data_IF_980082578164
#
_entry.id   IF_980082578164
#
_cell.length_a   1.000
_cell.length_b   1.000
_cell.length_c   1.000
_cell.angle_alpha   90.00
_cell.angle_beta   90.00
_cell.angle_gamma   90.00
#
_symmetry.space_group_name_H-M   'P 1'
#
loop_
_entity.id
_entity.type
_entity.pdbx_description
1 polymer ?
#
# COMPACT_ATOMS: atom_id res chain seq x y z
N UNK A 1 -5.33 17.56 6.49
CA UNK A 1 -5.13 16.16 7.13
C UNK A 1 -5.19 15.49 8.49
N UNK A 2 -5.93 14.70 8.74
CA UNK A 2 -5.65 14.23 10.26
C UNK A 2 -4.99 12.95 9.83
N UNK A 3 -4.07 12.67 10.24
CA UNK A 3 -3.41 10.95 10.18
C UNK A 3 -3.16 10.70 11.37
N UNK A 4 -4.09 11.36 12.70
CA UNK A 4 -3.71 10.44 13.08
C UNK A 4 -4.34 9.03 14.13
N UNK A 5 -5.14 8.78 13.40
CA UNK A 5 -5.90 7.42 13.31
C UNK A 5 -5.31 6.06 12.12
N UNK A 6 -3.70 6.86 11.48
CA UNK A 6 -2.75 5.83 10.80
C UNK A 6 -2.12 5.53 11.50
N UNK A 7 -1.72 4.36 10.98
CA UNK A 7 -0.47 3.55 11.61
C UNK A 7 0.68 4.34 11.11
N UNK A 8 1.75 4.20 11.63
CA UNK A 8 3.28 4.80 11.39
C UNK A 8 3.80 4.18 10.11
N UNK A 9 3.49 3.24 9.48
CA UNK A 9 3.53 3.10 8.29
C UNK A 9 2.58 3.90 7.42
N UNK A 10 1.64 4.08 7.33
CA UNK A 10 0.67 4.48 6.52
C UNK A 10 0.51 5.94 6.21
N UNK A 11 0.75 6.64 7.65
CA UNK A 11 1.39 8.16 8.13
C UNK A 11 2.28 8.19 6.86
N UNK A 12 3.89 6.97 6.88
CA UNK A 12 5.28 7.33 6.48
C UNK A 12 4.97 7.21 4.88
N UNK A 13 3.90 6.35 4.31
CA UNK A 13 3.53 6.69 3.14
C UNK A 13 2.95 8.10 2.10
N UNK A 14 1.98 8.51 3.25
CA UNK A 14 1.34 9.68 3.19
C UNK A 14 2.27 10.88 2.52
N UNK A 15 3.38 10.90 3.73
CA UNK A 15 4.06 11.94 3.96
C UNK A 15 4.95 12.17 2.31
N UNK A 16 4.92 10.87 2.19
CA UNK A 16 6.10 10.26 1.18
C UNK A 16 5.00 10.64 -0.07
N UNK A 17 4.39 10.74 -0.37
CA UNK A 17 3.05 10.78 -1.67
C UNK A 17 3.49 12.10 -2.00
N UNK A 18 3.69 13.49 -0.57
CA UNK A 18 3.83 14.63 -0.80
C UNK A 18 5.18 15.10 -1.38
N UNK A 19 6.20 14.37 -0.20
CA UNK A 19 7.56 14.28 -1.06
C UNK A 19 7.58 14.24 -2.18
N UNK A 20 7.21 12.89 -2.92
CA UNK A 20 7.23 12.96 -4.07
C UNK A 20 6.70 13.99 -5.38
N UNK A 21 5.54 14.86 -5.01
CA UNK A 21 4.46 15.78 -5.62
C UNK A 21 5.60 17.05 -5.65
N UNK A 22 6.32 17.07 -4.37
CA UNK A 22 6.95 18.20 -4.09
C UNK A 22 8.20 18.77 -4.91
N UNK A 23 8.85 16.83 -5.01
CA UNK A 23 10.13 16.84 -5.89
C UNK A 23 10.22 16.96 -7.23
N UNK A 24 8.76 16.68 -8.18
CA UNK A 24 8.24 16.55 -9.06
C UNK A 24 7.58 17.70 -10.01
N UNK A 25 7.87 18.86 -8.79
CA UNK A 25 6.90 20.32 -8.42
C UNK A 25 5.77 20.19 -9.40
N UNK A 26 4.93 18.61 -8.49
CA UNK A 26 3.71 18.53 -9.29
C UNK A 26 2.44 19.92 -8.67
N UNK A 27 1.51 20.22 -9.08
CA UNK A 27 0.74 21.39 -8.85
C UNK A 27 -0.58 20.36 -7.47
N UNK A 28 -0.38 19.51 -7.77
CA UNK A 28 -1.28 18.61 -6.95
C UNK A 28 -0.77 17.44 -6.39
N UNK A 29 -1.19 16.80 -4.86
CA UNK A 29 -1.15 15.56 -4.77
C UNK A 29 -1.99 14.96 -4.69
N UNK A 30 -1.79 13.68 -5.76
CA UNK A 30 -2.79 12.81 -6.32
C UNK A 30 -2.86 11.25 -5.37
N UNK A 31 -4.02 10.39 -5.62
CA UNK A 31 -3.74 8.93 -5.37
C UNK A 31 -2.43 8.64 -6.05
N UNK A 32 -1.94 9.01 -7.42
CA UNK A 32 -0.65 8.07 -7.93
C UNK A 32 0.17 8.64 -6.90
N UNK A 33 0.49 9.67 -6.68
CA UNK A 33 1.69 9.83 -5.75
C UNK A 33 1.57 8.57 -4.52
N UNK A 34 0.38 8.65 -3.78
CA UNK A 34 0.51 7.50 -2.64
C UNK A 34 0.32 6.13 -3.54
N UNK A 35 0.10 6.17 -4.77
CA UNK A 35 0.47 4.38 -4.84
C UNK A 35 1.85 4.06 -5.50
N UNK A 36 2.38 5.68 -6.01
CA UNK A 36 4.00 5.26 -6.05
C UNK A 36 4.79 5.00 -5.08
N UNK A 37 4.52 5.90 -3.92
CA UNK A 37 5.07 5.57 -2.69
C UNK A 37 5.05 4.17 -1.94
N UNK A 38 3.88 3.59 -1.88
CA UNK A 38 3.65 2.34 -1.71
C UNK A 38 4.56 1.32 -2.41
N UNK A 39 4.30 1.63 -3.67
CA UNK A 39 5.24 0.35 -4.65
C UNK A 39 6.50 0.39 -4.48
N UNK A 40 6.77 1.92 -4.27
CA UNK A 40 8.67 1.77 -4.42
C UNK A 40 8.67 0.82 -3.07
N UNK A 41 8.48 0.94 -2.17
CA UNK A 41 9.14 0.02 -1.31
C UNK A 41 9.01 -1.66 -1.51
N UNK A 42 10.00 -1.98 -2.13
CA UNK A 42 10.12 -3.09 -2.78
C UNK A 42 9.86 -4.53 -2.24
N UNK A 43 9.79 -4.17 -0.62
CA UNK A 43 10.02 -4.85 0.30
C UNK A 43 8.78 -4.54 1.36
N UNK A 44 7.92 -3.80 0.95
CA UNK A 44 6.70 -3.24 1.92
C UNK A 44 5.07 -4.48 1.46
N UNK A 45 4.50 -4.11 2.23
CA UNK A 45 3.35 -4.92 2.46
C UNK A 45 2.69 -4.97 0.84
N UNK A 46 2.49 -3.67 0.22
CA UNK A 46 1.56 -3.45 -0.77
C UNK A 46 2.37 -4.07 -1.94
N UNK A 47 3.32 -4.22 -1.91
CA UNK A 47 4.11 -4.99 -2.68
C UNK A 47 3.98 -6.35 -2.88
N UNK A 48 4.26 -7.02 -1.16
CA UNK A 48 3.81 -8.14 -1.44
C UNK A 48 2.40 -8.80 -1.48
N UNK A 49 1.35 -7.91 -1.04
CA UNK A 49 -0.05 -7.63 -1.61
C UNK A 49 -0.47 -7.84 -2.76
N UNK A 50 0.34 -7.20 -3.65
CA UNK A 50 0.39 -7.43 -5.18
C UNK A 50 0.65 -8.66 -5.68
N UNK A 51 1.77 -8.64 -5.64
CA UNK A 51 2.56 -10.16 -5.75
C UNK A 51 1.78 -11.05 -5.38
N UNK A 52 1.24 -11.96 -4.07
CA UNK A 52 0.56 -12.77 -3.65
C UNK A 52 -0.81 -12.61 -4.64
N UNK A 53 -1.25 -11.53 -4.81
CA UNK A 53 -2.90 -11.26 -5.59
C UNK A 53 -2.39 -11.68 -7.31
N UNK A 54 -1.03 -12.26 -7.79
CA UNK A 54 -0.90 -12.60 -9.04
C UNK A 54 -0.58 -11.23 -10.20
N UNK A 55 -0.47 -10.01 -8.94
CA UNK A 55 -0.46 -8.77 -10.12
C UNK A 55 1.24 -8.44 -10.29
N UNK A 56 1.47 -7.52 -11.45
CA UNK A 56 2.91 -7.54 -11.85
C UNK A 56 3.22 -5.73 -11.06
N UNK A 57 3.87 -5.81 -10.30
CA UNK A 57 4.20 -4.06 -9.74
C UNK A 57 4.56 -3.41 -10.83
N UNK A 58 5.89 -4.11 -11.56
CA UNK A 58 6.25 -3.60 -12.43
C UNK A 58 5.46 -2.85 -13.59
N UNK A 59 4.92 -3.45 -13.77
CA UNK A 59 3.70 -2.75 -14.91
C UNK A 59 2.66 -1.79 -14.02
N UNK A 60 2.39 -1.92 -12.72
CA UNK A 60 1.78 -0.95 -12.09
C UNK A 60 2.50 0.28 -12.35
N UNK A 61 4.08 0.13 -11.61
CA UNK A 61 4.99 1.31 -11.76
C UNK A 61 5.08 2.04 -13.41
N UNK A 62 4.93 1.00 -14.38
CA UNK A 62 5.31 1.88 -16.07
C UNK A 62 3.83 2.71 -15.76
N UNK A 63 2.59 2.27 -15.51
CA UNK A 63 1.57 2.83 -16.13
C UNK A 63 1.09 4.37 -15.19
N UNK A 64 1.94 4.12 -13.46
CA UNK A 64 1.92 5.42 -12.93
C UNK A 64 2.91 6.19 -13.17
N UNK A 65 4.18 5.96 -13.80
CA UNK A 65 5.28 6.94 -14.26
C UNK A 65 4.53 7.89 -15.45
N UNK A 66 4.12 6.76 -16.79
CA UNK A 66 3.18 7.65 -17.69
C UNK A 66 2.13 8.70 -17.10
N UNK A 67 1.49 8.21 -16.51
CA UNK A 67 0.83 9.26 -15.77
C UNK A 67 1.29 10.52 -15.41
N UNK A 68 1.98 10.18 -14.32
CA UNK A 68 2.98 10.62 -13.35
C UNK A 68 3.72 12.25 -14.49
N UNK A 69 4.22 12.01 -15.33
CA UNK A 69 4.84 12.56 -16.27
C UNK A 69 3.63 13.83 -17.27
N UNK A 70 2.29 13.51 -17.25
CA UNK A 70 1.54 13.95 -17.36
C UNK A 70 1.06 14.84 -16.85
N UNK A 71 1.44 15.22 -15.82
CA UNK A 71 0.77 16.16 -14.62
C UNK A 71 1.34 17.30 -14.81
N UNK A 72 0.56 18.42 -14.35
CA UNK A 72 1.14 19.89 -14.29
C UNK A 72 1.86 20.19 -13.38
N UNK A 73 3.20 20.50 -14.19
CA UNK A 73 4.44 21.31 -13.03
C UNK A 73 4.33 22.36 -12.82
N UNK A 74 4.61 23.04 -11.45
CA UNK A 74 4.71 24.53 -11.29
C UNK A 74 6.61 24.43 -11.15
N UNK A 75 6.75 26.22 -11.23
CA UNK A 75 7.99 26.66 -10.76
C UNK A 75 8.01 27.25 -9.67
N UNK A 76 9.16 26.81 -9.01
CA UNK A 76 9.42 27.29 -7.65
C UNK A 76 9.14 25.95 -6.23
N UNK A 77 9.49 26.78 -5.23
CA UNK A 77 8.85 25.44 -4.06
C UNK A 77 7.62 25.84 -3.56
N UNK A 78 6.57 25.37 -4.74
CA UNK A 78 5.01 25.61 -3.92
C UNK A 78 4.41 24.47 -3.35
N UNK A 79 4.11 24.16 -2.54
CA UNK A 79 3.14 22.93 -1.70
C UNK A 79 2.04 22.55 -2.60
N UNK A 80 2.45 21.21 -3.04
CA UNK A 80 0.98 20.72 -4.02
C UNK A 80 -0.23 20.73 -2.95
N UNK A 81 -1.02 20.93 -3.66
CA UNK A 81 -2.56 20.88 -2.94
C UNK A 81 -3.01 19.49 -3.05
N UNK A 82 -3.73 19.04 -1.59
CA UNK A 82 -4.60 17.84 -1.57
C UNK A 82 -5.70 17.45 -2.69
N UNK A 83 -5.92 17.18 -3.97
CA UNK A 83 -6.73 17.22 -4.80
C UNK A 83 -7.95 16.02 -4.22
N UNK A 84 -8.91 16.77 -4.56
CA UNK A 84 -10.45 15.76 -4.11
C UNK A 84 -9.92 14.61 -3.56
N UNK A 85 -9.71 13.92 -4.91
CA UNK A 85 -9.53 12.16 -5.35
C UNK A 85 -8.65 11.61 -4.11
N UNK A 86 -7.77 12.56 -3.86
CA UNK A 86 -6.74 12.01 -2.58
C UNK A 86 -7.28 12.02 -1.47
N UNK A 87 -7.77 12.99 -1.03
CA UNK A 87 -8.91 12.96 0.11
C UNK A 87 -9.67 11.98 0.60
N UNK A 88 -10.42 11.43 -0.71
CA UNK A 88 -11.37 10.35 -0.57
C UNK A 88 -11.00 8.94 -0.90
N UNK A 89 -9.41 8.82 -0.83
CA UNK A 89 -8.71 7.80 -0.90
C UNK A 89 -8.68 7.95 0.87
N UNK A 90 -8.05 8.56 1.47
CA UNK A 90 -7.93 8.66 3.07
C UNK A 90 -9.19 8.52 3.93
N UNK A 91 -9.85 8.80 3.20
CA UNK A 91 -11.80 9.08 3.54
C UNK A 91 -12.01 7.48 3.73
N UNK A 92 -11.90 6.66 2.44
CA UNK A 92 -12.48 5.65 1.82
C UNK A 92 -11.26 4.51 2.98
N UNK A 93 -10.65 5.05 3.51
CA UNK A 93 -9.20 3.80 3.98
C UNK A 93 -9.88 3.91 5.43
N UNK A 94 -10.24 4.95 5.99
CA UNK A 94 -10.60 5.16 7.68
C UNK A 94 -11.79 4.07 7.46
N UNK A 95 -12.85 4.39 6.13
CA UNK A 95 -14.03 3.70 6.03
C UNK A 95 -14.11 2.45 6.38
N UNK A 96 -13.35 1.89 5.63
CA UNK A 96 -12.70 0.47 5.59
C UNK A 96 -11.77 -0.22 6.69
N UNK A 97 -10.82 0.90 7.39
CA UNK A 97 -10.90 0.52 8.69
C UNK A 97 -12.13 0.17 9.89
N UNK A 98 -13.26 1.56 9.88
CA UNK A 98 -13.69 1.13 11.13
C UNK A 98 -15.02 0.04 10.78
N UNK A 99 -15.09 -0.57 9.19
CA UNK A 99 -15.99 -1.81 8.79
C UNK A 99 -15.25 -2.89 9.13
N UNK A 100 -13.66 -3.05 9.34
CA UNK A 100 -13.45 -4.33 9.63
C UNK A 100 -12.65 -4.48 11.27
N UNK A 101 -13.24 -2.77 11.67
CA UNK A 101 -12.90 -3.67 13.44
C UNK A 101 -11.78 -3.03 13.98
N UNK A 102 -10.77 -2.34 12.61
CA UNK A 102 -9.48 -1.98 13.10
C UNK A 102 -9.48 -0.61 13.64
N UNK A 103 -8.66 -0.39 14.42
CA UNK A 103 -8.46 1.09 15.51
C UNK A 103 -8.02 1.78 14.73
N UNK A 104 -6.27 1.10 13.90
CA UNK A 104 -6.21 2.31 13.39
C UNK A 104 -6.01 1.77 11.71
N UNK A 105 -5.62 3.04 10.98
CA UNK A 105 -6.13 2.65 9.30
C UNK A 105 -4.75 2.46 9.17
N UNK A 106 -4.52 1.03 8.74
CA UNK A 106 -2.91 0.31 8.18
C UNK A 106 -2.68 0.68 6.61
N UNK A 107 -1.82 0.68 6.11
CA UNK A 107 -0.79 0.35 4.76
C UNK A 107 -1.67 -0.19 3.86
N UNK A 108 -2.31 -1.71 4.66
CA UNK A 108 -3.56 -2.19 3.68
C UNK A 108 -4.41 -1.80 2.97
N UNK A 109 -5.40 -0.72 4.03
CA UNK A 109 -6.40 0.03 3.54
C UNK A 109 -5.93 0.72 2.73
N UNK A 110 -4.92 1.45 3.09
CA UNK A 110 -4.55 2.74 1.86
C UNK A 110 -4.59 2.07 0.31
N UNK A 111 -3.88 0.78 0.45
CA UNK A 111 -4.00 -0.15 -0.97
C UNK A 111 -5.35 -0.39 -1.79
N UNK A 112 -6.25 -0.76 -0.14
CA UNK A 112 -7.93 -1.28 -1.25
C UNK A 112 -8.63 0.06 -1.55
N UNK A 113 -8.05 1.34 -0.58
CA UNK A 113 -8.94 2.06 -1.07
C UNK A 113 -8.55 3.11 -2.50
N UNK A 114 -7.05 2.93 -2.45
CA UNK A 114 -7.09 3.13 -3.93
C UNK A 114 -7.43 2.49 -5.22
N UNK A 115 -7.74 1.37 -4.81
CA UNK A 115 -8.37 0.14 -6.09
C UNK A 115 -9.87 1.03 -6.03
N UNK A 116 -10.54 1.53 -5.25
CA UNK A 116 -12.06 1.66 -5.06
C UNK A 116 -12.38 2.90 -5.53
N UNK A 117 -11.25 4.39 -5.27
CA UNK A 117 -11.76 5.35 -5.56
C UNK A 117 -11.13 5.33 -6.85
N UNK A 118 -12.01 6.16 -8.04
CA UNK A 118 -11.51 7.06 -8.81
C UNK A 118 -10.54 7.63 -9.41
N UNK A 119 -9.65 7.07 -9.85
CA UNK A 119 -7.83 7.94 -10.30
C UNK A 119 -7.30 7.55 -10.89
N UNK A 120 -6.16 7.29 -11.43
CA UNK A 120 -5.34 6.90 -12.49
C UNK A 120 -4.66 6.12 -11.87
N UNK A 121 -4.83 5.71 -10.47
CA UNK A 121 -4.23 4.95 -8.87
C UNK A 121 -5.01 3.67 -9.70
N UNK A 122 -6.35 3.74 -9.04
CA UNK A 122 -7.02 2.73 -9.99
C UNK A 122 -6.92 2.04 -11.14
N UNK A 123 -6.74 2.74 -12.16
CA UNK A 123 -6.67 2.26 -13.47
C UNK A 123 -5.65 1.71 -13.56
N UNK A 124 -4.23 2.23 -13.22
CA UNK A 124 -3.01 1.36 -12.88
C UNK A 124 -3.03 -0.26 -12.38
N UNK A 125 -4.12 -0.01 -11.07
CA UNK A 125 -4.22 -1.19 -10.31
C UNK A 125 -5.21 -2.37 -11.24
N UNK A 126 -6.19 -1.37 -11.79
CA UNK A 126 -7.06 -2.49 -12.81
C UNK A 126 -6.44 -2.98 -14.08
N UNK A 127 -5.18 -2.07 -14.58
CA UNK A 127 -4.27 -2.63 -15.56
C UNK A 127 -3.56 -4.09 -15.60
N UNK A 128 -3.12 -4.07 -14.03
CA UNK A 128 -2.73 -5.09 -14.06
C UNK A 128 -3.58 -6.35 -12.90
N UNK A 129 -4.77 -6.00 -13.45
CA UNK A 129 -5.84 -7.13 -13.31
C UNK A 129 -5.89 -7.06 -11.12
N UNK A 130 -5.70 -6.01 -10.71
CA UNK A 130 -5.95 -5.97 -9.37
C UNK A 130 -7.36 -5.36 -8.92
N UNK A 131 -8.15 -5.65 -8.85
CA UNK A 131 -9.51 -5.14 -8.37
C UNK A 131 -9.33 -5.26 -6.89
N UNK A 132 -10.48 -4.36 -5.92
CA UNK A 132 -10.55 -4.53 -4.57
C UNK A 132 -11.00 -5.66 -3.94
N UNK A 133 -11.74 -6.61 -4.75
CA UNK A 133 -11.80 -7.88 -4.20
C UNK A 133 -10.57 -8.73 -3.76
N UNK A 134 -9.54 -8.52 -4.79
CA UNK A 134 -8.37 -9.71 -4.67
C UNK A 134 -7.51 -8.95 -3.86
N UNK A 135 -7.33 -7.47 -3.72
CA UNK A 135 -6.44 -7.18 -2.56
C UNK A 135 -6.93 -7.32 -1.55
N UNK A 136 -8.41 -7.34 -0.94
CA UNK A 136 -9.48 -7.65 0.42
C UNK A 136 -8.99 -8.88 0.55
N UNK A 137 -9.13 -9.64 -0.55
CA UNK A 137 -8.64 -11.22 -0.14
C UNK A 137 -7.18 -11.69 0.53
N UNK A 138 -6.34 -11.13 -0.42
CA UNK A 138 -5.08 -11.18 0.33
C UNK A 138 -4.63 -10.63 1.56
N UNK A 139 -5.17 -9.62 1.74
CA UNK A 139 -5.25 -9.28 3.51
C UNK A 139 -6.01 -9.96 4.22
N UNK A 140 -6.84 -10.46 4.25
CA UNK A 140 -7.86 -11.57 5.43
C UNK A 140 -7.04 -12.77 5.38
N UNK A 141 -6.14 -13.01 3.87
CA UNK A 141 -4.94 -14.30 4.53
C UNK A 141 -4.24 -14.00 4.97
N UNK A 142 -3.77 -12.88 5.05
CA UNK A 142 -2.14 -12.10 5.16
C UNK A 142 -2.80 -11.97 7.39
N UNK A 143 -3.89 -11.16 7.29
CA UNK A 143 -4.22 -11.33 8.59
C UNK A 143 -4.52 -11.91 9.35
N UNK A 144 -5.33 -13.20 9.01
CA UNK A 144 -5.70 -14.69 10.03
C UNK A 144 -6.80 -14.57 10.57
N UNK A 145 -7.71 -12.96 10.46
CA UNK A 145 -8.61 -12.52 11.64
C UNK A 145 -7.98 -11.37 11.89
N UNK A 146 -6.88 -11.14 12.47
CA UNK A 146 -5.88 -10.10 13.12
C UNK A 146 -6.65 -8.64 12.72
N UNK A 147 -7.08 -7.80 13.39
CA UNK A 147 -7.42 -6.20 13.42
C UNK A 147 -6.13 -5.57 13.78
N UNK A 148 -6.11 -4.00 13.20
CA UNK A 148 -4.87 -2.83 13.49
C UNK A 148 -5.34 -2.47 14.29
N UNK A 149 -4.82 -2.89 15.72
CA UNK A 149 -5.38 -2.54 17.15
C UNK A 149 -4.05 -1.27 17.48
N UNK A 150 -3.12 -1.21 16.87
CA UNK A 150 -1.82 -0.15 17.38
C UNK A 150 -1.51 0.56 16.39
N UNK A 151 -0.36 1.42 16.65
CA UNK A 151 0.04 2.13 15.54
C UNK A 151 1.56 1.79 15.08
N UNK A 152 1.67 0.11 14.76
CA UNK A 152 2.49 -0.68 14.98
C UNK A 152 2.11 -1.95 14.53
N UNK A 153 0.87 -2.14 14.11
CA UNK A 153 -0.08 -2.98 13.75
C UNK A 153 0.83 -4.25 12.36
N UNK A 154 0.81 -3.37 11.23
CA UNK A 154 1.55 -3.99 10.22
C UNK A 154 2.94 -4.80 10.34
N UNK A 155 3.66 -4.09 12.00
CA UNK A 155 4.99 -4.94 12.00
C UNK A 155 4.55 -6.47 12.35
N UNK A 156 4.21 -6.89 13.27
CA UNK A 156 3.40 -7.68 13.81
C UNK A 156 3.05 -9.31 12.59
N UNK A 157 1.96 -8.69 11.62
CA UNK A 157 1.58 -9.77 10.46
C UNK A 157 2.40 -9.31 9.47
N UNK A 158 3.16 -7.99 9.00
CA UNK A 158 4.19 -8.56 8.55
C UNK A 158 5.44 -9.47 8.81
N UNK A 159 5.92 -9.28 9.74
CA UNK A 159 7.31 -10.58 10.18
C UNK A 159 6.74 -11.94 10.14
N UNK A 160 5.24 -11.81 10.33
CA UNK A 160 4.86 -13.20 10.47
C UNK A 160 4.72 -13.85 9.18
N UNK A 161 4.38 -13.45 8.01
CA UNK A 161 4.30 -13.63 6.73
C UNK A 161 5.57 -13.66 6.26
N UNK A 162 6.72 -13.15 6.29
CA UNK A 162 7.59 -12.97 5.89
C UNK A 162 8.57 -14.72 6.61
N UNK A 163 8.40 -14.66 7.85
CA UNK A 163 8.49 -15.35 8.52
C UNK A 163 8.33 -17.36 7.96
N UNK A 164 7.25 -17.33 7.20
CA UNK A 164 6.08 -18.59 7.20
C UNK A 164 7.03 -18.35 5.28
N UNK A 165 6.75 -17.41 4.84
CA UNK A 165 7.94 -17.39 3.42
C UNK A 165 9.61 -18.13 3.12
N UNK A 166 9.83 -18.06 4.43
CA UNK A 166 11.44 -18.06 4.59
C UNK A 166 11.42 -19.87 4.77
N UNK A 167 10.65 -20.26 5.79
CA UNK A 167 10.50 -21.46 5.97
C UNK A 167 9.55 -22.34 4.44
N UNK A 168 8.79 -21.84 4.13
CA UNK A 168 8.52 -22.13 2.77
C UNK A 168 9.46 -22.37 1.78
N UNK A 169 10.61 -21.57 1.70
CA UNK A 169 11.73 -21.45 0.57
C UNK A 169 12.45 -22.95 1.00
N UNK A 170 13.20 -22.39 2.37
CA UNK A 170 14.07 -23.73 3.30
C UNK A 170 13.21 -24.81 2.95
N UNK A 171 12.20 -25.07 3.23
CA UNK A 171 11.47 -25.87 2.92
C UNK A 171 11.91 -27.28 1.51
N UNK A 172 11.66 -26.00 0.72
CA UNK A 172 12.16 -26.35 -0.84
C UNK A 172 12.91 -26.69 -1.54
N UNK A 173 14.20 -26.07 -0.63
CA UNK A 173 15.61 -26.57 -1.02
C UNK A 173 16.01 -27.52 -0.29
N UNK A 174 15.39 -28.06 0.73
CA UNK A 174 15.59 -29.40 1.56
C UNK A 174 16.60 -29.02 2.64
N UNK A 175 16.69 -27.62 3.31
CA UNK A 175 17.72 -26.61 4.14
C UNK A 175 16.80 -26.97 5.27
N UNK A 176 15.77 -27.74 5.73
CA UNK A 176 15.02 -27.40 6.80
C UNK A 176 15.57 -28.49 7.68
N UNK A 177 16.33 -28.36 9.24
CA UNK A 177 16.43 -29.53 9.70
C UNK A 177 15.54 -30.19 10.53
N UNK A 178 14.74 -31.50 10.59
CA UNK A 178 13.72 -31.66 11.88
C UNK A 178 13.34 -31.27 12.62
N UNK A 179 14.78 -30.91 13.66
CA UNK A 179 15.43 -30.88 15.14
C UNK A 179 14.93 -29.31 15.34
N UNK A 180 14.66 -28.23 14.31
CA UNK A 180 14.47 -27.03 13.96
C UNK A 180 12.97 -26.44 14.62
N UNK A 181 12.04 -27.39 14.38
CA UNK A 181 10.88 -27.37 14.84
C UNK A 181 10.45 -27.66 15.92
N UNK A 182 11.11 -28.28 16.59
CA UNK A 182 10.82 -28.23 18.57
C UNK A 182 11.02 -26.96 19.17
N UNK A 183 12.09 -26.41 18.38
CA UNK A 183 12.37 -25.02 18.97
C UNK A 183 10.81 -23.42 19.23
#
# INVERSE_FOLDING_TARGET
MDLNKFTERAKGFVQNAQSVAIRENHQRLLPEHLLKALIDDDQGLAASLISNSEGNVDEIALFLNSLLEKQVKVKGNVQPFADPSFLKVLDEAETLAQKSGDQFVATERLLTALAMVKSGAKEALLSAGMTSQKINSSINEMRKGRTADSASAEDNYQALEKYAQDLTHAAREGKIDPIIGRD
#
